data_IF_223274063275
#
_entry.id   IF_223274063275
#
_cell.length_a   1.000
_cell.length_b   1.000
_cell.length_c   1.000
_cell.angle_alpha   90.00
_cell.angle_beta   90.00
_cell.angle_gamma   90.00
#
_symmetry.space_group_name_H-M   'P 1'
#
loop_
_entity.id
_entity.type
_entity.pdbx_description
1 polymer ?
#
# COMPACT_ATOMS: atom_id res chain seq x y z
N UNK A 1 8.95 14.53 13.87
CA UNK A 1 7.17 14.41 12.97
C UNK A 1 6.52 15.35 13.01
N UNK A 2 6.75 16.13 13.11
CA UNK A 2 5.39 17.81 13.31
C UNK A 2 5.26 17.92 11.69
N UNK A 3 6.02 17.83 10.47
CA UNK A 3 5.66 18.22 9.72
C UNK A 3 5.49 17.00 8.61
N UNK A 4 5.59 15.74 9.10
CA UNK A 4 5.65 14.59 8.23
C UNK A 4 3.92 14.34 8.15
N UNK A 5 3.53 14.40 6.91
CA UNK A 5 2.48 13.44 6.47
C UNK A 5 2.49 12.21 5.70
N UNK A 6 1.76 11.54 5.98
CA UNK A 6 0.68 10.14 4.94
C UNK A 6 -0.27 11.03 4.11
N UNK A 7 -0.28 10.67 2.93
CA UNK A 7 -1.50 10.08 2.28
C UNK A 7 -2.00 8.84 1.75
N UNK A 8 -2.15 7.90 1.47
CA UNK A 8 -2.30 7.14 0.68
C UNK A 8 -4.32 6.74 0.99
N UNK A 9 -4.54 5.51 0.48
CA UNK A 9 -5.52 4.80 0.46
C UNK A 9 -5.77 4.05 -0.94
N UNK A 10 -6.98 3.25 -1.43
CA UNK A 10 -7.06 3.00 -2.66
C UNK A 10 -7.87 4.29 -3.46
N UNK A 11 -6.62 5.32 -4.03
CA UNK A 11 -6.68 6.57 -4.55
C UNK A 11 -6.00 6.31 -5.81
N UNK A 12 -6.18 5.35 -7.08
CA UNK A 12 -5.34 5.29 -7.66
C UNK A 12 -5.41 6.39 -8.85
N UNK A 13 -4.57 7.17 -9.26
CA UNK A 13 -4.42 8.65 -9.84
C UNK A 13 -5.25 9.33 -10.81
N UNK A 14 -4.74 7.91 -12.34
CA UNK A 14 -5.75 7.82 -12.94
C UNK A 14 -7.27 8.35 -12.97
N UNK A 15 -7.67 6.81 -11.82
CA UNK A 15 -8.99 7.17 -11.40
C UNK A 15 -9.93 8.18 -11.30
N UNK A 16 -9.03 8.91 -9.77
CA UNK A 16 -9.59 10.11 -9.43
C UNK A 16 -9.40 11.53 -10.44
N UNK A 17 -8.46 10.82 -11.40
CA UNK A 17 -8.47 11.79 -12.85
C UNK A 17 -10.06 12.44 -13.68
N UNK A 18 -10.43 10.70 -13.29
CA UNK A 18 -11.88 10.10 -14.37
C UNK A 18 -13.10 10.64 -13.48
N UNK A 19 -12.70 10.95 -12.09
CA UNK A 19 -13.96 11.24 -11.38
C UNK A 19 -14.62 9.95 -10.97
N UNK A 20 -13.81 8.55 -10.48
CA UNK A 20 -14.44 7.62 -9.93
C UNK A 20 -14.16 7.75 -8.56
N UNK A 21 -15.07 6.75 -8.10
CA UNK A 21 -15.23 7.20 -6.52
C UNK A 21 -13.80 6.55 -5.38
N UNK A 22 -13.59 7.29 -5.08
CA UNK A 22 -12.43 6.94 -4.49
C UNK A 22 -12.14 7.42 -3.15
N UNK A 23 -11.32 6.85 -2.14
CA UNK A 23 -10.82 7.58 -0.60
C UNK A 23 -9.15 7.72 -0.19
N UNK A 24 -9.30 8.59 0.48
CA UNK A 24 -7.83 8.70 0.94
C UNK A 24 -8.40 8.93 2.16
N UNK A 25 -6.74 8.76 2.89
CA UNK A 25 -6.27 8.63 4.36
C UNK A 25 -4.93 9.33 4.59
N UNK A 26 -5.45 10.47 5.03
CA UNK A 26 -4.01 11.63 5.84
C UNK A 26 -3.90 11.29 7.32
N UNK A 27 -2.66 11.45 7.02
CA UNK A 27 -2.08 11.05 8.71
C UNK A 27 -1.08 12.32 9.23
N UNK A 28 -0.71 12.11 10.22
CA UNK A 28 0.22 13.14 10.79
C UNK A 28 -0.40 14.06 11.90
N UNK A 29 0.62 15.30 12.11
CA UNK A 29 0.23 16.27 13.19
C UNK A 29 -1.30 16.68 13.07
N UNK A 30 -2.29 17.00 13.59
CA UNK A 30 -3.22 17.82 14.11
C UNK A 30 -3.06 19.07 13.61
N UNK A 31 -2.28 20.03 13.28
CA UNK A 31 -2.40 21.97 12.76
C UNK A 31 -2.22 21.05 11.69
N UNK A 32 -1.67 20.00 10.80
CA UNK A 32 -1.70 19.72 9.27
C UNK A 32 -2.80 19.14 8.63
N UNK A 33 -2.59 17.69 9.13
CA UNK A 33 -3.43 16.85 8.71
C UNK A 33 -5.21 16.79 8.78
N UNK A 34 -5.62 18.28 9.38
CA UNK A 34 -7.21 18.13 9.42
C UNK A 34 -7.69 19.35 8.02
N UNK A 35 -6.77 20.77 8.18
CA UNK A 35 -6.98 21.63 6.89
C UNK A 35 -6.31 21.09 5.41
N UNK A 36 -5.73 20.06 5.64
CA UNK A 36 -5.21 19.22 4.43
C UNK A 36 -6.76 18.60 4.41
N UNK A 37 -6.58 17.52 5.17
CA UNK A 37 -8.09 16.66 4.72
C UNK A 37 -9.61 17.68 4.13
N UNK A 38 -10.16 18.23 4.48
CA UNK A 38 -10.46 19.24 4.08
C UNK A 38 -10.09 19.72 2.93
N UNK A 39 -9.37 20.34 2.99
CA UNK A 39 -8.76 21.36 1.23
C UNK A 39 -8.62 19.90 0.35
N UNK A 40 -8.57 18.63 0.63
CA UNK A 40 -7.91 17.36 -0.55
C UNK A 40 -9.72 16.94 -0.77
N UNK A 41 -10.56 17.33 -0.27
CA UNK A 41 -11.64 16.41 -0.11
C UNK A 41 -12.86 17.21 -1.41
N UNK A 42 -13.50 16.40 -1.91
CA UNK A 42 -13.99 16.42 -3.07
C UNK A 42 -15.64 15.36 -3.31
N UNK A 43 -16.44 15.61 -4.27
CA UNK A 43 -17.77 15.16 -3.86
C UNK A 43 -17.42 13.32 -4.47
N UNK A 44 -16.54 13.34 -5.38
CA UNK A 44 -15.99 11.58 -5.74
C UNK A 44 -14.54 11.23 -4.89
N UNK A 45 -14.11 11.99 -4.56
CA UNK A 45 -12.86 12.32 -3.56
C UNK A 45 -12.92 12.45 -2.33
N UNK A 46 -13.24 11.21 -1.21
CA UNK A 46 -13.06 11.59 0.15
C UNK A 46 -11.90 11.11 0.68
N UNK A 47 -11.77 12.39 2.02
CA UNK A 47 -10.39 12.56 2.33
C UNK A 47 -10.81 11.73 4.08
N UNK A 48 -10.30 10.93 4.63
CA UNK A 48 -10.59 10.69 6.15
C UNK A 48 -9.10 11.12 6.87
N UNK A 49 -9.15 11.59 8.04
CA UNK A 49 -7.77 11.86 8.81
C UNK A 49 -7.67 10.76 10.06
N UNK A 50 -6.53 10.63 10.60
CA UNK A 50 -5.78 9.77 11.37
C UNK A 50 -4.71 10.42 12.48
N UNK A 51 -4.29 10.62 13.51
CA UNK A 51 -3.04 10.72 13.93
C UNK A 51 -2.49 9.64 13.97
N UNK A 52 -2.30 8.60 13.83
CA UNK A 52 -1.69 7.65 13.90
C UNK A 52 -0.22 7.50 12.03
N UNK A 53 0.85 8.04 12.56
CA UNK A 53 1.33 7.56 11.18
C UNK A 53 2.03 6.78 11.09
N UNK A 54 2.41 5.92 11.76
CA UNK A 54 3.56 5.06 11.98
C UNK A 54 2.79 3.67 10.83
N UNK A 55 1.71 3.46 11.63
CA UNK A 55 0.60 2.38 11.49
C UNK A 55 0.15 2.29 9.36
N UNK A 56 0.40 3.69 9.24
CA UNK A 56 -0.14 4.33 7.91
C UNK A 56 0.96 4.10 7.38
N UNK A 57 2.45 4.84 7.18
CA UNK A 57 3.71 4.77 6.62
C UNK A 57 3.75 3.55 6.39
N UNK A 58 3.67 2.11 8.00
CA UNK A 58 4.32 0.90 7.24
C UNK A 58 3.80 0.45 6.61
N UNK A 59 2.38 0.29 6.62
CA UNK A 59 1.00 -0.36 5.88
C UNK A 59 1.45 -0.14 4.09
N UNK A 60 1.30 1.22 4.23
CA UNK A 60 1.70 1.84 2.23
C UNK A 60 2.47 1.26 1.95
N UNK A 61 3.69 1.05 2.96
CA UNK A 61 4.95 0.79 2.13
C UNK A 61 4.87 -0.49 2.19
N UNK A 62 4.55 -1.56 2.94
CA UNK A 62 4.55 -2.79 3.03
C UNK A 62 3.58 -3.52 2.00
N UNK A 63 2.48 -3.08 1.52
CA UNK A 63 1.57 -3.29 0.59
C UNK A 63 2.12 -3.14 -0.61
N UNK A 64 3.20 -2.89 -1.27
CA UNK A 64 4.01 -2.73 -2.19
C UNK A 64 4.69 -4.30 -2.42
N UNK A 65 5.43 -4.56 -1.18
CA UNK A 65 6.09 -5.69 -0.66
C UNK A 65 5.56 -7.35 -1.23
N UNK A 66 4.22 -7.04 -0.58
CA UNK A 66 3.45 -8.18 -1.17
C UNK A 66 3.08 -8.23 -2.40
N UNK A 67 3.83 -8.70 -3.44
CA UNK A 67 3.40 -9.06 -4.68
C UNK A 67 2.22 -10.23 -4.60
N UNK A 68 1.44 -9.95 -5.72
CA UNK A 68 -0.04 -10.95 -6.44
C UNK A 68 0.95 -11.93 -6.71
N UNK A 69 1.33 -13.34 -6.89
CA UNK A 69 1.84 -14.83 -7.48
C UNK A 69 0.76 -15.23 -7.82
N UNK A 70 0.30 -14.99 -9.16
CA UNK A 70 -0.64 -15.74 -9.73
C UNK A 70 0.02 -17.03 -10.27
N UNK A 71 -0.40 -18.17 -8.83
CA UNK A 71 -0.37 -19.69 -9.73
C UNK A 71 -1.19 -20.25 -10.08
N UNK A 72 -2.36 -19.93 -10.16
CA UNK A 72 -3.06 -20.99 -10.66
C UNK A 72 -4.54 -20.13 -10.49
N UNK A 73 -5.26 -18.74 -10.99
CA UNK A 73 -6.18 -18.02 -10.95
C UNK A 73 -7.14 -18.37 -9.87
N UNK A 74 -6.91 -19.23 -8.98
CA UNK A 74 -7.93 -19.39 -7.90
C UNK A 74 -8.17 -18.75 -6.30
N UNK A 75 -9.18 -17.89 -6.73
CA UNK A 75 -9.56 -16.80 -5.78
C UNK A 75 -9.84 -17.03 -4.33
N UNK A 76 -9.53 -18.48 -4.31
CA UNK A 76 -9.64 -19.09 -2.77
C UNK A 76 -7.98 -19.01 -2.12
N UNK A 77 -7.35 -19.68 -3.13
CA UNK A 77 -5.58 -19.11 -2.97
C UNK A 77 -5.65 -17.51 -2.73
N UNK A 78 -5.65 -16.17 -3.66
CA UNK A 78 -5.56 -15.41 -3.77
C UNK A 78 -6.07 -14.61 -1.69
N UNK A 79 -7.24 -15.12 -1.93
CA UNK A 79 -7.96 -14.51 -0.65
C UNK A 79 -6.90 -15.18 0.66
N UNK A 80 -6.42 -16.23 0.52
CA UNK A 80 -5.88 -16.97 1.54
C UNK A 80 -4.32 -16.27 2.08
N UNK A 81 -3.82 -15.77 0.39
CA UNK A 81 -2.41 -15.16 0.59
C UNK A 81 -2.47 -13.82 1.06
N UNK A 82 -4.06 -13.29 0.81
CA UNK A 82 -4.00 -11.74 1.32
C UNK A 82 -4.49 -11.79 2.54
N UNK A 83 -5.21 -12.72 3.40
CA UNK A 83 -5.18 -12.75 4.80
C UNK A 83 -4.04 -12.79 5.54
N UNK A 84 -2.87 -13.86 4.86
CA UNK A 84 -1.28 -14.11 5.35
C UNK A 84 -0.77 -12.61 5.65
N UNK A 85 -0.59 -11.92 3.77
CA UNK A 85 -0.12 -10.38 3.73
C UNK A 85 -0.72 -9.91 4.91
N UNK A 86 -2.03 -9.64 5.22
CA UNK A 86 -2.42 -8.85 5.98
C UNK A 86 -2.45 -9.12 7.59
N UNK A 87 -2.16 -10.18 7.89
CA UNK A 87 -1.76 -10.88 9.18
C UNK A 87 -0.51 -10.27 9.76
N UNK A 88 0.54 -10.31 8.37
CA UNK A 88 1.82 -9.99 8.47
C UNK A 88 2.22 -8.66 8.65
N UNK A 89 1.25 -7.77 8.37
CA UNK A 89 1.37 -6.15 7.91
C UNK A 89 0.95 -6.09 9.67
N UNK A 90 -0.25 -6.55 10.16
CA UNK A 90 -0.63 -6.35 11.57
C UNK A 90 0.70 -6.60 12.62
N UNK A 91 0.82 -7.99 11.88
CA UNK A 91 1.88 -8.42 13.78
C UNK A 91 3.23 -7.33 13.42
N UNK A 92 3.80 -6.86 12.52
CA UNK A 92 4.57 -5.87 11.81
C UNK A 92 4.62 -4.24 12.75
N UNK A 93 3.44 -4.04 12.60
CA UNK A 93 2.89 -2.81 12.67
C UNK A 93 2.71 -2.93 14.29
N UNK A 94 2.51 -3.99 15.36
CA UNK A 94 2.44 -3.89 16.45
C UNK A 94 3.74 -4.14 17.05
N UNK A 95 4.90 -4.55 16.54
CA UNK A 95 6.44 -4.25 16.70
C UNK A 95 6.57 -3.29 16.48
N UNK A 96 6.36 -2.15 15.79
CA UNK A 96 6.93 -0.67 15.48
C UNK A 96 5.94 0.82 16.12
N UNK A 97 4.92 0.30 16.73
CA UNK A 97 3.61 0.76 17.68
C UNK A 97 3.16 0.55 18.68
N UNK A 98 3.08 1.27 19.70
CA UNK A 98 2.33 0.71 21.24
C UNK A 98 1.13 0.47 20.78
N UNK A 99 0.38 1.60 20.34
CA UNK A 99 -1.07 1.51 19.95
C UNK A 99 -1.26 1.90 18.09
N UNK A 100 -1.14 0.87 17.73
CA UNK A 100 -1.24 0.66 16.50
C UNK A 100 -2.66 0.81 15.83
N UNK A 101 -3.41 1.73 14.85
CA UNK A 101 -4.44 1.78 14.39
C UNK A 101 -5.10 0.19 13.99
N UNK A 102 -6.19 -0.06 13.92
CA UNK A 102 -6.91 -1.42 13.14
C UNK A 102 -7.03 -1.31 11.76
N UNK A 103 -6.17 -2.34 11.37
CA UNK A 103 -6.41 -2.51 10.15
C UNK A 103 -7.59 -2.78 8.99
N UNK A 104 -8.29 -1.75 8.79
CA UNK A 104 -9.45 -1.37 8.54
C UNK A 104 -9.59 -0.24 7.33
N UNK A 105 -11.33 -0.42 6.73
CA UNK A 105 -11.54 0.77 5.93
C UNK A 105 -10.24 1.11 4.73
N UNK A 106 -9.90 2.20 4.71
CA UNK A 106 -8.82 2.49 4.06
C UNK A 106 -7.77 1.66 3.57
N UNK A 107 -7.12 1.33 4.96
CA UNK A 107 -5.81 0.71 4.88
C UNK A 107 -5.89 -1.05 3.86
N UNK A 108 -7.07 -1.81 4.33
CA UNK A 108 -7.61 -2.87 3.72
C UNK A 108 -7.77 -2.63 2.47
N UNK A 109 -8.53 -1.58 2.23
CA UNK A 109 -8.72 -1.19 0.92
C UNK A 109 -7.77 -0.52 -0.57
N UNK A 110 -6.72 -0.43 0.00
CA UNK A 110 -6.00 -0.22 -0.30
C UNK A 110 -4.99 -0.97 -0.77
N UNK A 111 -4.36 -2.03 0.73
CA UNK A 111 -3.91 -2.88 0.28
C UNK A 111 -4.84 -3.93 -1.16
N UNK A 112 -5.91 -4.47 -0.65
CA UNK A 112 -6.58 -4.99 -1.69
C UNK A 112 -6.42 -4.73 -3.09
N UNK A 113 -6.43 -3.59 -3.41
CA UNK A 113 -6.67 -2.74 -4.66
C UNK A 113 -5.05 -2.33 -4.95
N UNK A 114 -3.75 -2.94 -4.42
CA UNK A 114 -2.98 -3.19 -4.97
C UNK A 114 -2.23 -4.47 -4.96
N UNK A 115 -2.94 -5.71 -4.74
CA UNK A 115 -2.71 -6.95 -5.03
C UNK A 115 -3.24 -6.87 -6.62
N UNK A 116 -4.51 -6.72 -6.56
CA UNK A 116 -4.63 -6.95 -7.66
C UNK A 116 -3.81 -5.51 -9.19
N UNK A 117 -3.98 -4.34 -9.14
CA UNK A 117 -3.60 -3.95 -9.99
C UNK A 117 -1.93 -2.71 -9.71
N UNK A 118 -1.42 -2.40 -10.50
CA UNK A 118 0.22 -1.96 -10.55
C UNK A 118 1.01 -2.40 -11.47
N UNK A 119 2.18 -1.78 -10.87
CA UNK A 119 3.60 -2.03 -11.28
C UNK A 119 4.02 -3.37 -10.37
N UNK A 120 3.63 -3.12 -9.17
CA UNK A 120 4.34 -4.72 -8.15
C UNK A 120 3.64 -5.69 -8.56
N UNK A 121 1.87 -5.27 -8.67
CA UNK A 121 1.25 -6.82 -9.12
C UNK A 121 1.58 -7.05 -10.37
N UNK A 122 2.16 -6.43 -11.62
CA UNK A 122 2.47 -7.12 -12.93
C UNK A 122 4.09 -7.55 -12.59
N UNK A 123 4.58 -7.05 -11.60
CA UNK A 123 6.06 -7.65 -11.65
C UNK A 123 6.09 -9.33 -10.93
N UNK A 124 5.12 -9.40 -9.77
CA UNK A 124 4.92 -10.81 -9.12
C UNK A 124 4.32 -11.83 -10.56
N UNK A 125 3.26 -10.96 -11.12
CA UNK A 125 2.62 -11.85 -12.33
C UNK A 125 3.76 -12.48 -13.44
N UNK A 126 4.66 -11.68 -13.65
CA UNK A 126 5.49 -11.90 -14.58
C UNK A 126 6.74 -12.75 -13.75
N UNK A 127 6.98 -12.64 -13.08
CA UNK A 127 7.63 -13.87 -11.43
C UNK A 127 6.90 -15.03 -11.62
N UNK A 128 5.76 -15.07 -11.41
CA UNK A 128 5.40 -16.16 -11.26
C UNK A 128 5.11 -17.25 -13.06
N UNK A 129 5.17 -16.29 -13.53
CA UNK A 129 5.35 -16.80 -15.50
C UNK A 129 6.65 -17.06 -15.74
N UNK A 130 7.74 -16.99 -15.20
CA UNK A 130 9.30 -17.13 -15.18
C UNK A 130 9.34 -16.02 -16.60
N UNK A 131 8.55 -14.77 -16.61
CA UNK A 131 8.86 -14.11 -18.21
C UNK A 131 9.74 -13.19 -17.44
N UNK A 132 10.30 -12.50 -16.24
CA UNK A 132 11.28 -11.90 -15.72
C UNK A 132 11.94 -12.70 -14.36
N UNK A 133 12.68 -12.28 -14.06
CA UNK A 133 13.94 -12.96 -12.68
C UNK A 133 14.05 -11.66 -11.89
N UNK A 134 14.39 -12.13 -10.48
CA UNK A 134 14.81 -11.07 -9.75
C UNK A 134 15.81 -10.49 -9.57
N UNK A 135 16.98 -11.08 -10.57
CA UNK A 135 18.18 -10.28 -10.94
C UNK A 135 18.23 -9.25 -11.82
N UNK A 136 16.78 -8.88 -12.84
CA UNK A 136 16.61 -7.97 -13.56
C UNK A 136 16.39 -6.65 -12.26
N UNK A 137 15.93 -6.73 -10.67
CA UNK A 137 16.05 -5.64 -10.48
C UNK A 137 14.93 -4.59 -10.05
N UNK A 138 15.11 -3.39 -9.79
CA UNK A 138 13.70 -2.92 -9.28
C UNK A 138 13.19 -1.81 -10.52
N UNK A 139 14.11 -1.79 -11.54
CA UNK A 139 13.71 -0.81 -13.25
C UNK A 139 13.92 -1.72 -13.89
N UNK A 140 12.35 -1.83 -14.10
CA UNK A 140 12.09 -2.55 -15.85
C UNK A 140 11.83 -1.67 -16.66
N UNK A 141 12.59 -1.87 -18.33
CA UNK A 141 12.62 -1.09 -19.00
C UNK A 141 11.22 -0.99 -19.66
N UNK A 142 10.42 0.26 -19.75
CA UNK A 142 9.51 -0.05 -20.36
C UNK A 142 8.43 -0.04 -19.58
N UNK A 143 8.51 -0.22 -17.69
CA UNK A 143 7.21 -0.11 -17.01
C UNK A 143 7.99 0.68 -16.04
N UNK A 144 9.30 1.00 -15.72
CA UNK A 144 9.79 1.75 -14.78
C UNK A 144 9.96 0.93 -13.54
N UNK A 145 10.26 2.08 -12.43
CA UNK A 145 10.79 1.18 -10.63
C UNK A 145 8.73 0.90 -10.35
N UNK A 146 9.83 -0.53 -9.84
CA UNK A 146 9.13 -1.32 -9.12
C UNK A 146 9.47 -1.50 -7.49
N UNK A 147 8.73 -0.70 -6.84
CA UNK A 147 8.79 0.40 -5.32
C UNK A 147 8.98 -0.99 -4.75
N UNK A 148 7.99 -1.69 -5.02
CA UNK A 148 7.67 -3.04 -4.00
C UNK A 148 9.35 -3.84 -3.65
N UNK A 149 9.81 -3.94 -5.09
CA UNK A 149 11.43 -4.48 -4.62
C UNK A 149 12.28 -3.91 -3.73
N UNK A 150 12.51 -2.17 -4.37
CA UNK A 150 13.18 -1.81 -3.29
C UNK A 150 12.93 -1.53 -1.81
N UNK A 151 11.42 -1.53 -1.76
CA UNK A 151 11.13 -1.64 0.04
C UNK A 151 11.43 -2.78 0.67
N UNK A 152 11.47 -4.39 0.01
CA UNK A 152 12.19 -5.50 0.90
C UNK A 152 13.42 -5.23 1.46
N UNK A 153 14.33 -4.48 1.02
CA UNK A 153 15.16 -4.47 1.62
C UNK A 153 15.57 -3.85 2.77
N UNK A 154 14.31 -2.28 2.74
CA UNK A 154 14.00 -1.71 3.77
C UNK A 154 13.53 -2.12 4.58
N UNK A 155 12.47 -2.71 4.84
CA UNK A 155 11.95 -3.38 5.71
C UNK A 155 12.37 -4.73 6.13
N UNK A 156 13.59 -5.12 5.38
CA UNK A 156 14.27 -6.34 5.87
C UNK A 156 15.51 -5.37 6.68
N UNK A 157 16.40 -4.68 6.57
CA UNK A 157 17.13 -3.54 7.32
C UNK A 157 16.15 -3.34 8.74
N UNK A 158 15.02 -2.90 8.40
CA UNK A 158 14.29 -2.27 9.58
C UNK A 158 13.49 -3.50 10.82
N UNK A 159 13.62 -4.56 10.16
CA UNK A 159 13.22 -5.56 10.98
C UNK A 159 14.42 -6.54 11.43
N UNK A 160 15.64 -6.27 11.24
CA UNK A 160 16.73 -7.36 11.13
C UNK A 160 17.50 -6.40 12.71
#
# INVERSE_FOLDING_TARGET
MENILYLGGPNIASEIHNMEYANARICGAEKWRKPLAKFLRQPHFIVWDNSDLVTHEVMGGLKNVYLELEWNESATSKSVYSAHCTSEMIFITHLLAEEPEKFSGPLLADTYVTLLKGRNAWYGHMLAKGLISLEMGDSIKGKGMIQGVSAVRAFYELLS
#
